data_IF_530297890627
#
_entry.id   IF_530297890627
#
_cell.length_a   1.000
_cell.length_b   1.000
_cell.length_c   1.000
_cell.angle_alpha   90.00
_cell.angle_beta   90.00
_cell.angle_gamma   90.00
#
_symmetry.space_group_name_H-M   'P 1'
#
loop_
_entity.id
_entity.type
_entity.pdbx_description
1 polymer ?
#
# COMPACT_ATOMS: atom_id res chain seq x y z
N UNK A 1 7.22 3.88 -17.69
CA UNK A 1 6.80 2.05 -18.21
C UNK A 1 7.54 1.37 -17.27
N UNK A 2 8.88 1.57 -17.23
CA UNK A 2 9.85 0.54 -15.60
C UNK A 2 8.58 0.81 -15.16
N UNK A 3 8.41 2.28 -14.44
CA UNK A 3 8.16 1.93 -12.79
C UNK A 3 6.83 1.44 -12.70
N UNK A 4 5.44 1.63 -13.87
CA UNK A 4 4.42 0.53 -13.77
C UNK A 4 4.97 -0.73 -14.04
N UNK A 5 6.13 -1.35 -14.51
CA UNK A 5 6.34 -2.59 -14.58
C UNK A 5 6.38 -2.92 -12.95
N UNK A 6 7.44 -2.29 -12.13
CA UNK A 6 7.39 -3.10 -11.34
C UNK A 6 6.05 -2.59 -10.03
N UNK A 7 5.22 -1.42 -10.66
CA UNK A 7 4.12 -1.56 -9.62
C UNK A 7 3.13 -2.57 -9.96
N UNK A 8 3.18 -3.10 -11.57
CA UNK A 8 2.85 -4.71 -11.98
C UNK A 8 3.42 -6.35 -11.40
N UNK A 9 4.25 -6.04 -10.94
CA UNK A 9 5.08 -6.98 -10.39
C UNK A 9 4.58 -7.03 -9.10
N UNK A 10 4.72 -5.87 -8.19
CA UNK A 10 4.07 -6.15 -6.82
C UNK A 10 2.36 -6.41 -6.91
N UNK A 11 1.56 -6.10 -8.25
CA UNK A 11 0.28 -6.17 -8.20
C UNK A 11 -0.04 -8.08 -8.46
N UNK A 12 1.00 -8.60 -8.93
CA UNK A 12 0.93 -10.25 -9.22
C UNK A 12 1.40 -10.79 -7.69
N UNK A 13 2.04 -9.83 -7.23
CA UNK A 13 2.68 -11.21 -5.47
C UNK A 13 1.41 -10.19 -4.70
N UNK A 14 0.77 -9.88 -4.61
CA UNK A 14 -0.94 -9.87 -4.03
C UNK A 14 -1.09 -11.24 -3.94
N UNK A 15 -1.70 -11.88 -5.02
CA UNK A 15 -1.97 -13.53 -4.85
C UNK A 15 -1.20 -14.39 -4.08
N UNK A 16 0.23 -14.54 -4.40
CA UNK A 16 0.93 -15.52 -3.68
C UNK A 16 1.00 -14.55 -2.02
N UNK A 17 1.38 -13.21 -1.74
CA UNK A 17 0.85 -13.20 -0.69
C UNK A 17 -0.11 -13.47 0.39
N UNK A 18 -1.24 -12.90 -0.12
CA UNK A 18 -2.89 -13.72 0.66
C UNK A 18 -2.92 -15.27 0.63
N UNK A 19 -2.55 -16.08 -0.30
CA UNK A 19 -2.48 -17.14 -0.06
C UNK A 19 -1.57 -17.81 0.82
N UNK A 20 -0.42 -17.32 0.86
CA UNK A 20 1.00 -17.74 1.95
C UNK A 20 0.68 -17.50 2.91
N UNK A 21 -0.10 -16.01 3.33
CA UNK A 21 -0.71 -15.56 4.93
C UNK A 21 -1.87 -16.63 5.42
N UNK A 22 -2.86 -17.15 4.43
CA UNK A 22 -4.12 -17.86 4.75
C UNK A 22 -3.76 -18.99 5.03
N UNK A 23 -2.84 -19.74 4.45
CA UNK A 23 -2.06 -20.98 4.62
C UNK A 23 -0.78 -21.50 4.46
N UNK A 24 -0.61 -21.32 6.14
CA UNK A 24 0.68 -21.00 6.48
C UNK A 24 1.70 -22.54 6.21
N UNK A 25 0.99 -23.75 6.08
CA UNK A 25 1.17 -25.14 6.31
C UNK A 25 1.61 -25.31 4.47
N UNK A 26 0.63 -24.32 3.38
CA UNK A 26 0.77 -24.74 2.00
C UNK A 26 2.27 -24.63 1.43
N UNK A 27 3.04 -23.83 1.98
CA UNK A 27 3.96 -22.52 1.75
C UNK A 27 5.47 -22.48 2.70
N UNK A 28 6.45 -22.82 2.05
CA UNK A 28 7.93 -22.49 2.81
C UNK A 28 7.64 -20.84 3.32
N UNK A 29 7.83 -20.71 4.71
CA UNK A 29 8.31 -19.18 5.52
C UNK A 29 9.02 -18.45 4.74
N UNK A 30 10.05 -19.29 4.32
CA UNK A 30 10.90 -18.52 3.15
C UNK A 30 10.54 -17.77 1.94
N UNK A 31 9.33 -18.42 1.39
CA UNK A 31 9.12 -18.22 0.06
C UNK A 31 8.27 -17.08 0.32
N UNK A 32 7.46 -16.52 1.50
CA UNK A 32 6.15 -15.76 2.07
C UNK A 32 7.40 -14.24 2.10
N UNK A 33 8.28 -14.41 2.67
CA UNK A 33 9.29 -13.45 3.33
C UNK A 33 9.75 -12.99 1.64
N UNK A 34 9.96 -13.92 0.80
CA UNK A 34 10.69 -13.23 -0.53
C UNK A 34 10.14 -12.72 -1.21
N UNK A 35 8.59 -13.14 -1.08
CA UNK A 35 7.39 -12.02 -2.04
C UNK A 35 7.55 -10.71 -1.26
N UNK A 36 7.54 -10.79 0.04
CA UNK A 36 6.73 -9.70 0.68
C UNK A 36 8.14 -8.90 0.40
N UNK A 37 9.09 -9.41 0.76
CA UNK A 37 10.17 -8.26 0.48
C UNK A 37 10.73 -8.01 -1.28
N UNK A 38 10.68 -8.51 -2.15
CA UNK A 38 10.32 -8.32 -3.26
C UNK A 38 9.15 -7.15 -3.62
N UNK A 39 8.13 -7.10 -2.78
CA UNK A 39 6.89 -6.59 -3.27
C UNK A 39 7.51 -4.95 -2.62
N UNK A 40 7.86 -5.05 -1.39
CA UNK A 40 8.76 -3.69 -0.93
C UNK A 40 9.88 -3.54 -1.36
N UNK A 41 10.37 -4.28 -2.06
CA UNK A 41 11.45 -3.55 -3.40
C UNK A 41 11.18 -2.60 -4.43
N UNK A 42 9.93 -3.64 -4.81
CA UNK A 42 9.22 -2.88 -6.14
C UNK A 42 8.71 -1.22 -5.51
N UNK A 43 8.13 -1.14 -4.86
CA UNK A 43 7.20 -0.04 -3.87
C UNK A 43 8.78 0.98 -3.95
N UNK A 44 9.82 0.95 -3.00
CA UNK A 44 10.68 1.94 -3.38
C UNK A 44 11.82 2.19 -4.43
N UNK A 45 11.56 0.79 -5.66
CA UNK A 45 11.91 1.28 -6.72
C UNK A 45 11.19 1.71 -7.62
N UNK A 46 10.20 1.43 -8.06
CA UNK A 46 9.57 2.28 -9.02
C UNK A 46 9.32 3.64 -8.67
N UNK A 47 8.95 4.39 -7.12
CA UNK A 47 8.99 5.54 -7.36
C UNK A 47 10.42 6.36 -7.74
N UNK A 48 11.40 5.67 -7.61
CA UNK A 48 12.76 6.01 -7.83
C UNK A 48 12.54 6.17 -9.17
N UNK A 49 12.69 5.16 -9.81
CA UNK A 49 12.44 5.18 -11.36
C UNK A 49 11.73 6.17 -11.53
N UNK A 50 10.63 6.08 -11.51
CA UNK A 50 9.18 7.46 -12.03
C UNK A 50 10.28 8.61 -12.45
N UNK A 51 10.76 9.11 -11.24
CA UNK A 51 11.38 10.71 -10.68
C UNK A 51 12.69 10.90 -11.44
N UNK A 52 13.52 9.88 -11.69
CA UNK A 52 14.82 9.65 -11.95
C UNK A 52 15.03 9.80 -13.74
N UNK A 53 13.38 9.26 -14.12
CA UNK A 53 13.10 9.20 -15.61
C UNK A 53 12.27 10.72 -15.93
N UNK A 54 11.56 10.87 -15.06
CA UNK A 54 10.82 12.00 -15.49
C UNK A 54 9.74 11.37 -16.12
N UNK A 55 9.28 9.85 -15.77
CA UNK A 55 7.97 9.78 -16.12
C UNK A 55 6.71 9.67 -15.27
N UNK A 56 6.62 10.02 -14.27
CA UNK A 56 5.80 10.70 -13.07
C UNK A 56 4.65 11.20 -13.93
N UNK A 57 3.67 10.17 -13.75
CA UNK A 57 2.14 10.49 -14.07
C UNK A 57 1.19 10.20 -13.11
N UNK A 58 -0.15 11.17 -13.12
CA UNK A 58 -1.23 11.26 -12.46
C UNK A 58 -2.10 9.33 -12.24
N UNK A 59 -2.19 8.89 -13.72
CA UNK A 59 -2.48 7.50 -13.97
C UNK A 59 -1.16 6.44 -13.30
N UNK A 60 -0.36 6.47 -13.08
CA UNK A 60 1.31 5.92 -13.11
C UNK A 60 0.83 6.33 -11.19
N UNK A 61 0.19 7.10 -10.42
CA UNK A 61 0.36 7.49 -9.06
C UNK A 61 -1.03 6.90 -8.60
N UNK A 62 -2.15 6.89 -9.07
CA UNK A 62 -3.30 6.26 -8.93
C UNK A 62 -2.93 4.57 -9.22
N UNK A 63 -2.52 3.73 -10.11
CA UNK A 63 -2.27 2.21 -10.11
C UNK A 63 -1.69 2.03 -9.05
N UNK A 64 0.00 3.00 -8.44
CA UNK A 64 0.79 2.44 -7.22
C UNK A 64 0.23 2.19 -5.80
N UNK A 65 -0.79 3.41 -5.75
CA UNK A 65 -1.66 3.38 -4.64
C UNK A 65 -3.01 2.41 -4.71
N UNK A 66 -3.51 1.90 -5.64
CA UNK A 66 -4.19 0.98 -5.74
C UNK A 66 -3.72 -0.40 -5.47
N UNK A 67 -2.50 -0.81 -5.75
CA UNK A 67 -1.71 -2.00 -5.80
C UNK A 67 -1.34 -2.31 -4.68
N UNK A 68 -0.50 -1.06 -3.67
CA UNK A 68 -0.63 -1.05 -2.50
C UNK A 68 -1.65 -0.96 -1.43
N UNK A 69 -2.91 -0.79 -2.11
CA UNK A 69 -4.16 -0.95 -0.78
C UNK A 69 -4.74 -2.58 -1.22
N UNK A 70 -4.23 -3.06 -2.85
CA UNK A 70 -4.94 -4.64 -2.64
C UNK A 70 -3.74 -5.11 -2.07
N UNK A 71 -2.52 -5.00 -2.12
CA UNK A 71 -1.67 -5.68 -1.70
C UNK A 71 -1.77 -6.05 0.19
N UNK A 72 -1.73 -4.85 1.00
CA UNK A 72 -1.67 -4.96 2.53
C UNK A 72 -3.32 -5.21 2.67
N UNK A 73 -4.59 -5.07 1.41
CA UNK A 73 -6.05 -5.59 2.41
C UNK A 73 -5.65 -7.02 2.38
N UNK A 74 -5.20 -7.40 0.54
CA UNK A 74 -5.56 -9.33 0.56
C UNK A 74 -4.35 -9.68 1.30
N UNK A 75 -2.93 -9.39 1.55
CA UNK A 75 -2.16 -9.86 2.72
C UNK A 75 -3.16 -9.95 4.47
N UNK A 76 -3.47 -8.68 4.96
CA UNK A 76 -4.56 -8.62 5.75
C UNK A 76 -5.79 -9.97 5.87
N UNK A 77 -6.30 -9.71 4.69
CA UNK A 77 -7.65 -10.86 4.01
C UNK A 77 -7.31 -12.86 4.30
N UNK A 78 -5.46 -12.72 4.17
CA UNK A 78 -5.09 -13.80 4.40
C UNK A 78 -4.76 -13.85 5.80
N UNK A 79 -4.62 -13.01 6.29
CA UNK A 79 -3.98 -13.11 7.92
C UNK A 79 -5.24 -13.62 8.66
N UNK A 80 -6.35 -13.19 8.26
CA UNK A 80 -7.65 -12.96 8.70
C UNK A 80 -8.31 -14.67 8.60
N UNK A 81 -8.03 -15.39 7.53
CA UNK A 81 -8.51 -16.52 6.96
C UNK A 81 -7.73 -17.64 8.11
N UNK A 82 -6.36 -17.07 8.23
CA UNK A 82 -5.45 -18.03 9.24
C UNK A 82 -6.01 -17.91 10.26
N UNK A 83 -6.50 -17.06 10.73
CA UNK A 83 -6.98 -16.36 12.49
C UNK A 83 -6.01 -15.77 13.07
N UNK A 84 -5.09 -15.10 12.29
CA UNK A 84 -3.64 -14.13 13.30
C UNK A 84 -4.68 -13.21 13.52
N UNK A 85 -5.16 -12.55 12.84
CA UNK A 85 -5.72 -11.39 12.98
C UNK A 85 -7.52 -10.58 13.15
N UNK A 86 -7.89 -10.07 14.11
CA UNK A 86 -8.93 -9.61 13.92
C UNK A 86 -9.70 -9.41 12.66
N UNK A 87 -10.77 -9.42 11.48
CA UNK A 87 -11.19 -9.20 10.16
C UNK A 87 -11.63 -7.32 10.46
N UNK A 88 -11.55 -7.00 11.86
CA UNK A 88 -11.48 -5.50 12.16
C UNK A 88 -10.43 -4.90 11.74
N UNK A 89 -9.11 -5.42 11.21
CA UNK A 89 -8.39 -4.59 10.94
C UNK A 89 -8.42 -4.06 8.95
N UNK A 90 -8.51 -4.80 8.43
CA UNK A 90 -8.67 -4.92 7.06
C UNK A 90 -9.84 -4.20 6.74
N UNK A 91 -10.98 -4.13 7.26
CA UNK A 91 -12.09 -3.62 7.33
C UNK A 91 -11.96 -1.74 7.50
N UNK A 92 -11.19 -1.68 8.50
CA UNK A 92 -10.73 -0.38 9.19
C UNK A 92 -9.75 0.29 8.27
N UNK A 93 -8.88 -0.59 7.65
CA UNK A 93 -8.07 0.57 6.41
C UNK A 93 -8.99 0.50 4.97
N UNK A 94 -9.79 -0.49 4.80
CA UNK A 94 -10.69 -0.24 3.75
C UNK A 94 -11.41 1.33 3.65
N UNK A 95 -11.93 1.50 4.88
CA UNK A 95 -12.57 1.86 5.30
C UNK A 95 -11.80 3.74 5.48
N UNK A 96 -10.49 3.48 6.11
CA UNK A 96 -9.48 4.58 5.65
C UNK A 96 -9.20 4.75 4.05
N UNK A 97 -8.84 4.24 3.55
CA UNK A 97 -8.55 4.42 2.35
C UNK A 97 -9.61 4.59 1.74
N UNK A 98 -10.69 4.53 1.48
CA UNK A 98 -12.08 4.50 0.99
C UNK A 98 -11.97 6.49 1.46
N UNK A 99 -11.85 6.50 2.62
CA UNK A 99 -11.76 8.15 2.81
C UNK A 99 -10.80 8.50 2.16
N UNK A 100 -9.55 8.48 2.18
CA UNK A 100 -8.27 8.70 1.38
C UNK A 100 -8.85 9.73 -0.13
N UNK A 101 -9.33 7.95 -0.70
CA UNK A 101 -10.05 8.31 -2.00
C UNK A 101 -10.40 9.20 -2.37
N UNK A 102 -11.89 9.60 -1.42
CA UNK A 102 -12.87 10.18 -1.57
C UNK A 102 -12.32 11.86 -1.15
N UNK A 103 -11.34 12.00 0.08
CA UNK A 103 -10.78 13.54 0.29
C UNK A 103 -9.83 14.02 -1.03
N UNK A 104 -9.53 12.89 -1.53
CA UNK A 104 -8.44 13.09 -2.53
C UNK A 104 -9.40 13.78 -3.94
N UNK A 105 -10.26 13.29 -3.81
CA UNK A 105 -11.38 13.29 -5.17
C UNK A 105 -11.64 14.82 -5.05
N UNK A 106 -12.62 15.26 -3.55
CA UNK A 106 -13.04 16.37 -3.07
C UNK A 106 -12.53 17.54 -2.48
N UNK A 107 -10.78 17.52 -2.06
CA UNK A 107 -10.33 18.06 -1.97
C UNK A 107 -9.34 18.71 -2.83
N UNK A 108 -8.82 18.09 -4.14
CA UNK A 108 -7.84 17.82 -5.00
C UNK A 108 -8.26 18.81 -6.13
N UNK A 109 -9.80 19.38 -6.32
CA UNK A 109 -9.98 19.98 -6.97
C UNK A 109 -9.11 21.84 -7.03
N UNK A 110 -8.51 22.27 -6.26
CA UNK A 110 -7.28 22.97 -5.60
C UNK A 110 -5.94 22.19 -5.56
N UNK A 111 -5.58 22.96 -6.59
CA UNK A 111 -3.57 22.62 -6.82
C UNK A 111 -3.51 23.68 -5.83
N UNK A 112 -3.02 22.96 -4.05
CA UNK A 112 -1.95 23.44 -3.21
C UNK A 112 -2.12 22.24 -2.50
N UNK A 113 -1.09 21.45 -1.86
CA UNK A 113 -1.07 20.89 -0.42
C UNK A 113 -0.78 22.19 0.54
N UNK A 114 -1.80 22.65 0.97
CA UNK A 114 -1.82 23.70 2.53
C UNK A 114 -1.25 22.81 3.59
N UNK A 115 -0.35 23.22 4.14
CA UNK A 115 0.06 22.08 5.48
C UNK A 115 -1.04 22.98 6.59
N UNK A 116 -1.36 22.09 6.76
CA UNK A 116 -2.72 22.58 7.91
C UNK A 116 -1.66 22.33 9.41
N UNK A 117 -1.81 23.90 10.03
CA UNK A 117 -0.30 23.87 11.46
C UNK A 117 -0.92 22.84 12.61
N UNK A 118 -2.88 22.03 12.46
CA UNK A 118 -3.09 21.09 13.36
C UNK A 118 -2.02 19.91 12.81
N UNK A 119 -1.97 19.35 11.74
CA UNK A 119 -1.30 18.27 11.16
C UNK A 119 0.33 18.05 11.95
N UNK A 120 0.73 19.10 11.95
CA UNK A 120 1.87 19.18 12.43
C UNK A 120 2.13 19.47 14.01
N UNK A 121 0.87 20.07 14.81
CA UNK A 121 1.12 19.99 16.23
C UNK A 121 0.48 18.82 16.35
N UNK A 122 -0.44 18.13 15.66
CA UNK A 122 -0.70 16.73 15.98
C UNK A 122 0.62 15.52 16.19
N UNK A 123 0.91 15.66 15.11
CA UNK A 123 2.19 15.05 14.74
C UNK A 123 3.34 15.22 15.84
N UNK A 124 3.83 16.41 16.90
CA UNK A 124 4.61 16.86 17.92
C UNK A 124 3.88 16.00 19.22
N UNK A 125 2.97 16.23 19.01
CA UNK A 125 2.16 15.85 20.95
C UNK A 125 2.06 14.04 20.59
N UNK A 126 2.17 13.15 19.57
CA UNK A 126 2.52 11.60 19.07
C UNK A 126 3.65 11.32 19.66
N UNK A 127 4.88 12.18 19.82
CA UNK A 127 6.25 12.23 20.21
C UNK A 127 6.31 12.39 21.60
N UNK A 128 5.38 13.06 22.37
CA UNK A 128 5.43 13.59 23.63
C UNK A 128 4.99 12.34 25.10
N UNK A 129 5.53 11.96 25.60
CA UNK A 129 4.62 11.03 26.61
C UNK A 129 4.31 11.31 27.75
#
# INVERSE_FOLDING_TARGET
MIANLLTSLRLLLVVPVALGLARPDSFPEFWLLICITVGIATDCFDGIIARLTKTTSPQGQLFDHATDFLFVTAGLGGAVIAGDISAALPVLIVFAFLQYVLDSFWLHREKELRMSTLGRWNGILYFVP
#
